data_IF_109409069019
#
_entry.id   IF_109409069019
#
_cell.length_a   1.000
_cell.length_b   1.000
_cell.length_c   1.000
_cell.angle_alpha   90.00
_cell.angle_beta   90.00
_cell.angle_gamma   90.00
#
_symmetry.space_group_name_H-M   'P 1'
#
loop_
_entity.id
_entity.type
_entity.pdbx_description
1 polymer ?
#
# COMPACT_ATOMS: atom_id res chain seq x y z
N UNK A 1 4.44 13.72 -15.98
CA UNK A 1 4.83 12.91 -14.89
C UNK A 1 4.83 11.61 -14.77
N UNK A 2 3.57 11.09 -15.03
CA UNK A 2 3.32 9.93 -15.42
C UNK A 2 3.72 8.84 -15.84
N UNK A 3 4.77 8.78 -17.08
CA UNK A 3 5.50 7.87 -17.80
C UNK A 3 7.08 8.08 -17.05
N UNK A 4 7.71 8.71 -16.21
CA UNK A 4 8.78 8.83 -15.91
C UNK A 4 9.12 8.47 -14.33
N UNK A 5 7.47 8.00 -13.69
CA UNK A 5 7.33 7.39 -12.17
C UNK A 5 7.29 5.98 -11.89
N UNK A 6 8.12 5.45 -10.60
CA UNK A 6 7.81 3.69 -10.60
C UNK A 6 6.56 3.81 -10.39
N UNK A 7 6.20 2.38 -11.34
CA UNK A 7 4.88 1.77 -11.08
C UNK A 7 4.30 0.83 -9.98
N UNK A 8 5.30 0.71 -8.82
CA UNK A 8 4.57 0.00 -7.71
C UNK A 8 4.31 0.81 -6.70
N UNK A 9 5.50 2.51 -6.58
CA UNK A 9 5.04 3.35 -5.79
C UNK A 9 4.68 4.45 -6.60
N UNK A 10 3.67 4.49 -7.83
CA UNK A 10 3.28 5.49 -8.69
C UNK A 10 1.97 6.44 -7.49
N UNK A 11 1.38 5.77 -7.05
CA UNK A 11 0.38 6.16 -6.20
C UNK A 11 1.15 7.39 -5.01
N UNK A 12 1.98 6.74 -4.43
CA UNK A 12 2.89 7.46 -3.11
C UNK A 12 2.93 8.79 -3.72
N UNK A 13 4.09 9.00 -5.02
CA UNK A 13 4.09 9.67 -5.86
C UNK A 13 3.27 11.15 -6.38
N UNK A 14 2.27 10.36 -6.77
CA UNK A 14 1.05 10.95 -7.08
C UNK A 14 0.30 12.13 -6.07
N UNK A 15 -0.37 11.40 -4.27
CA UNK A 15 -0.36 12.05 -3.41
C UNK A 15 -0.01 12.76 -2.86
N UNK A 16 1.55 12.87 -2.71
CA UNK A 16 2.62 13.44 -2.29
C UNK A 16 2.37 14.91 -3.18
N UNK A 17 2.80 14.87 -4.58
CA UNK A 17 2.47 16.32 -5.12
C UNK A 17 1.01 16.82 -5.19
N UNK A 18 -0.35 16.07 -5.29
CA UNK A 18 -1.34 16.97 -4.95
C UNK A 18 -1.07 17.31 -3.31
N UNK A 19 -0.91 16.46 -2.50
CA UNK A 19 -0.85 17.74 -1.34
C UNK A 19 0.28 19.49 -1.39
N UNK A 20 1.16 18.69 -1.85
CA UNK A 20 2.08 19.29 -2.09
C UNK A 20 1.20 20.89 -2.81
N UNK A 21 0.41 20.32 -4.08
CA UNK A 21 0.29 21.49 -5.05
C UNK A 21 -1.02 22.02 -4.29
N UNK A 22 -1.77 21.20 -3.34
CA UNK A 22 -3.22 21.83 -2.76
C UNK A 22 -2.36 22.37 -1.79
N UNK A 23 -1.19 22.30 -1.25
CA UNK A 23 -1.13 23.81 0.12
C UNK A 23 -0.23 24.51 -0.82
N UNK A 24 0.67 24.57 -1.90
CA UNK A 24 0.68 26.13 -2.53
C UNK A 24 -0.18 26.49 -3.00
N UNK A 25 -1.44 26.22 -3.19
CA UNK A 25 -2.49 26.52 -3.85
C UNK A 25 -3.59 27.15 -3.06
N UNK A 26 -3.32 27.04 -1.51
CA UNK A 26 -4.41 27.22 -0.65
C UNK A 26 -5.64 26.65 -0.51
N UNK A 27 -5.36 25.08 -1.23
CA UNK A 27 -6.68 24.23 -1.56
C UNK A 27 -7.32 23.52 -0.02
N UNK A 28 -8.39 23.64 -0.27
CA UNK A 28 -9.00 22.65 1.34
C UNK A 28 -9.76 21.63 0.08
N UNK A 29 -9.39 20.36 0.75
CA UNK A 29 -9.62 19.14 0.48
C UNK A 29 -11.02 18.64 1.40
N UNK A 30 -12.06 17.66 0.50
CA UNK A 30 -13.15 17.03 1.44
C UNK A 30 -12.37 16.05 2.16
N UNK A 31 -13.81 15.88 3.46
CA UNK A 31 -13.13 14.54 4.10
C UNK A 31 -13.57 13.44 2.90
N UNK A 32 -14.97 13.33 2.64
CA UNK A 32 -14.34 12.27 1.09
C UNK A 32 -13.77 12.06 0.22
N UNK A 33 -12.50 12.85 -0.06
CA UNK A 33 -11.51 13.03 -0.89
C UNK A 33 -10.50 12.38 -0.21
N UNK A 34 -10.31 12.83 0.79
CA UNK A 34 -9.03 12.32 2.35
C UNK A 34 -9.58 10.72 2.03
N UNK A 35 -10.73 10.60 2.63
CA UNK A 35 -10.96 8.81 2.85
C UNK A 35 -10.44 7.90 1.44
N UNK A 36 -11.13 8.42 0.42
CA UNK A 36 -10.42 7.95 -0.72
C UNK A 36 -9.30 7.89 -1.27
N UNK A 37 -8.47 8.94 -1.07
CA UNK A 37 -7.32 8.95 -1.41
C UNK A 37 -6.88 8.11 0.05
N UNK A 38 -6.76 7.97 1.20
CA UNK A 38 -6.74 7.01 2.53
C UNK A 38 -6.74 5.70 2.08
N UNK A 39 -7.97 5.18 1.18
CA UNK A 39 -8.53 3.94 0.21
C UNK A 39 -6.98 3.33 -0.30
N UNK A 40 -7.42 4.96 -1.41
CA UNK A 40 -5.72 4.40 -2.35
C UNK A 40 -4.41 3.74 -1.95
N UNK A 41 -4.11 4.85 -0.88
CA UNK A 41 -2.80 4.57 0.16
C UNK A 41 -2.91 3.23 0.40
N UNK A 42 -3.83 2.82 1.48
CA UNK A 42 -3.76 1.55 1.69
C UNK A 42 -3.74 0.27 0.58
N UNK A 43 -4.80 0.41 -0.52
CA UNK A 43 -4.78 -0.50 -1.76
C UNK A 43 -3.32 -0.14 -2.68
N UNK A 44 -2.31 0.73 -2.65
CA UNK A 44 -1.23 0.30 -3.33
C UNK A 44 -0.48 -0.31 -2.23
N UNK A 45 0.21 0.19 -0.85
CA UNK A 45 0.69 -0.55 0.03
C UNK A 45 0.31 -2.26 0.27
N UNK A 46 -0.92 -2.62 0.22
CA UNK A 46 -1.82 -3.56 0.17
C UNK A 46 -0.69 -4.87 -1.03
N UNK A 47 -1.34 -4.05 -2.05
CA UNK A 47 -0.83 -4.35 -3.26
C UNK A 47 0.94 -4.62 -3.49
N UNK A 48 1.81 -3.79 -2.85
CA UNK A 48 3.13 -4.13 -2.61
C UNK A 48 3.58 -4.95 -2.19
N UNK A 49 2.99 -4.84 -0.81
CA UNK A 49 3.24 -5.77 0.04
C UNK A 49 3.17 -7.60 -0.55
N UNK A 50 2.25 -7.69 -0.50
CA UNK A 50 2.21 -9.02 -1.38
C UNK A 50 2.89 -9.11 -2.76
N UNK A 51 3.39 -8.35 -3.65
CA UNK A 51 4.34 -8.05 -4.21
C UNK A 51 5.82 -8.47 -3.77
N UNK A 52 5.87 -7.66 -2.61
CA UNK A 52 7.53 -8.26 -2.29
C UNK A 52 7.56 -9.54 -1.49
N UNK A 53 6.48 -9.79 -0.08
CA UNK A 53 6.10 -11.18 0.12
C UNK A 53 5.93 -12.42 -0.59
N UNK A 54 5.24 -12.66 -2.28
CA UNK A 54 5.54 -13.64 -2.84
C UNK A 54 6.21 -13.84 -3.82
N UNK A 55 6.86 -12.38 -4.33
CA UNK A 55 7.17 -12.58 -5.59
C UNK A 55 9.04 -11.97 -5.62
N UNK A 56 9.11 -11.35 -4.78
CA UNK A 56 10.19 -10.64 -4.25
C UNK A 56 10.94 -11.85 -3.65
N UNK A 57 10.56 -11.59 -1.94
CA UNK A 57 11.18 -12.31 -0.77
C UNK A 57 11.10 -13.49 -0.69
N UNK A 58 9.64 -14.45 -1.21
CA UNK A 58 9.67 -15.83 -0.85
C UNK A 58 10.30 -16.62 -1.88
N UNK A 59 10.47 -16.37 -2.83
CA UNK A 59 11.79 -16.68 -4.07
C UNK A 59 12.95 -17.16 -2.98
N UNK A 60 13.59 -15.76 -2.71
CA UNK A 60 14.90 -16.10 -2.12
C UNK A 60 14.57 -16.80 -0.80
N UNK A 61 14.05 -17.24 0.29
CA UNK A 61 13.93 -17.79 0.87
C UNK A 61 13.58 -19.00 0.81
N UNK A 62 13.44 -19.21 -0.23
CA UNK A 62 13.13 -21.02 -0.56
C UNK A 62 13.85 -21.45 -1.59
N UNK A 63 15.02 -19.93 -1.93
CA UNK A 63 16.49 -20.70 -3.07
C UNK A 63 16.06 -21.25 -4.21
N UNK A 64 14.56 -20.35 -4.94
CA UNK A 64 14.75 -20.53 -6.29
C UNK A 64 14.62 -19.02 -7.15
N UNK A 65 14.60 -19.06 -8.22
CA UNK A 65 14.99 -17.83 -8.95
C UNK A 65 13.77 -16.97 -9.09
N UNK A 66 12.15 -17.29 -9.02
CA UNK A 66 11.06 -17.05 -9.40
C UNK A 66 10.01 -17.53 -8.42
N UNK A 67 9.04 -17.07 -8.41
CA UNK A 67 7.60 -17.75 -7.83
C UNK A 67 7.12 -18.91 -9.25
N UNK A 68 7.70 -18.81 -10.23
CA UNK A 68 7.28 -19.95 -11.32
C UNK A 68 7.57 -20.96 -11.13
N UNK A 69 8.73 -21.73 -10.59
CA UNK A 69 8.82 -22.97 -9.92
C UNK A 69 7.49 -23.51 -8.85
N UNK A 70 7.37 -22.28 -7.94
CA UNK A 70 6.86 -22.87 -7.05
C UNK A 70 5.18 -23.29 -7.13
N UNK A 71 5.06 -23.01 -8.64
CA UNK A 71 3.20 -23.68 -9.17
C UNK A 71 2.92 -24.92 -9.40
N UNK A 72 4.55 -25.73 -9.63
CA UNK A 72 4.85 -27.03 -9.82
C UNK A 72 4.58 -27.53 -7.88
N UNK A 73 5.17 -27.07 -7.14
CA UNK A 73 5.10 -27.65 -5.66
C UNK A 73 4.42 -27.34 -4.53
N UNK A 74 3.97 -25.70 -4.55
CA UNK A 74 3.40 -24.82 -3.87
C UNK A 74 1.77 -24.07 -4.86
N UNK A 75 1.19 -24.73 -5.59
CA UNK A 75 0.17 -24.21 -6.21
C UNK A 75 -0.96 -23.37 -5.49
N UNK A 76 -1.36 -23.55 -4.21
CA UNK A 76 -1.96 -23.10 -3.49
C UNK A 76 -1.15 -22.02 -2.99
N UNK A 77 -0.45 -21.62 -2.52
CA UNK A 77 0.56 -20.38 -2.38
C UNK A 77 0.41 -19.33 -3.57
N UNK A 78 0.90 -19.69 -4.51
CA UNK A 78 0.90 -18.98 -6.01
C UNK A 78 -0.42 -18.32 -6.41
N UNK A 79 -1.74 -19.26 -6.01
CA UNK A 79 -2.99 -18.78 -6.48
C UNK A 79 -3.17 -18.07 -5.34
N UNK A 80 -3.42 -17.68 -4.40
CA UNK A 80 -3.19 -17.03 -3.04
C UNK A 80 -2.75 -15.95 -3.28
N UNK A 81 -1.35 -15.82 -3.51
CA UNK A 81 -0.71 -14.67 -3.93
C UNK A 81 -1.31 -13.64 -5.46
N UNK A 82 -1.87 -14.55 -6.18
CA UNK A 82 -2.29 -13.74 -7.16
C UNK A 82 -3.64 -13.20 -6.96
N UNK A 83 -4.72 -13.56 -6.03
CA UNK A 83 -5.65 -13.36 -6.25
C UNK A 83 -5.64 -12.10 -5.05
N UNK A 84 -4.77 -12.28 -3.74
CA UNK A 84 -4.57 -11.03 -2.97
C UNK A 84 -4.05 -9.73 -3.85
N UNK A 85 -3.03 -10.29 -4.92
CA UNK A 85 -2.95 -9.09 -6.16
C UNK A 85 -3.40 -8.74 -6.74
N UNK A 86 -4.55 -8.95 -7.32
CA UNK A 86 -5.39 -8.81 -7.75
C UNK A 86 -6.80 -7.95 -7.03
N UNK A 87 -6.94 -8.57 -5.72
CA UNK A 87 -7.82 -7.32 -5.10
C UNK A 87 -7.27 -6.02 -4.51
N UNK A 88 -5.65 -6.41 -4.15
CA UNK A 88 -5.36 -4.95 -4.44
C UNK A 88 -4.94 -3.53 -5.50
N UNK A 89 -4.85 -4.58 -6.42
CA UNK A 89 -5.29 -3.77 -7.61
C UNK A 89 -6.41 -3.37 -8.19
N UNK A 90 -8.09 -4.47 -7.66
CA UNK A 90 -8.66 -3.78 -7.54
C UNK A 90 -9.41 -2.34 -7.07
N UNK A 91 -9.10 -2.32 -5.64
CA UNK A 91 -8.96 -1.03 -5.25
C UNK A 91 -8.31 0.42 -5.71
N UNK A 92 -7.46 0.15 -6.56
CA UNK A 92 -6.56 1.43 -7.41
C UNK A 92 -7.82 1.21 -8.69
N UNK A 93 -8.77 0.33 -9.35
CA UNK A 93 -9.05 -0.02 -10.38
C UNK A 93 -10.28 0.87 -10.36
N UNK A 94 -11.03 0.87 -9.44
CA UNK A 94 -12.41 1.51 -8.86
C UNK A 94 -12.21 2.90 -8.45
N UNK A 95 -11.26 3.14 -7.73
CA UNK A 95 -11.49 4.27 -6.86
C UNK A 95 -9.87 5.65 -7.72
N UNK A 96 -9.48 4.68 -8.59
CA UNK A 96 -7.95 5.57 -9.02
C UNK A 96 -8.25 5.61 -10.37
N UNK A 97 -9.03 4.80 -11.04
CA UNK A 97 -9.81 4.54 -12.35
C UNK A 97 -8.81 3.82 -13.38
N UNK A 98 -7.66 3.03 -12.52
CA UNK A 98 -6.03 2.48 -13.13
C UNK A 98 -5.65 2.31 -11.66
N UNK A 99 -5.17 0.63 -12.04
CA UNK A 99 -4.22 -0.21 -10.66
C UNK A 99 -3.21 0.83 -10.33
N UNK A 100 -2.72 1.13 -11.58
CA UNK A 100 -1.16 1.76 -11.59
C UNK A 100 -1.03 2.98 -12.38
N UNK A 101 -0.74 3.99 -12.19
CA UNK A 101 -0.98 5.34 -12.10
C UNK A 101 -2.05 6.20 -12.51
N UNK A 102 -2.40 6.11 -11.19
CA UNK A 102 -4.08 6.39 -11.28
C UNK A 102 -4.37 7.39 -12.06
N UNK A 103 -5.76 7.79 -12.39
CA UNK A 103 -6.27 9.18 -13.42
C UNK A 103 -7.43 9.66 -13.11
N UNK A 104 -8.11 9.26 -11.58
CA UNK A 104 -9.12 10.47 -11.37
C UNK A 104 -8.57 11.51 -10.38
N UNK A 105 -7.79 10.98 -9.47
CA UNK A 105 -7.12 12.05 -8.16
C UNK A 105 -6.38 13.65 -9.18
N UNK A 106 -7.11 14.50 -8.65
CA UNK A 106 -6.61 15.84 -9.18
C UNK A 106 -6.43 16.92 -8.16
N UNK A 107 -5.67 17.86 -8.21
CA UNK A 107 -5.82 18.93 -7.06
C UNK A 107 -7.33 19.07 -6.85
N UNK A 108 -7.60 19.58 -5.44
CA UNK A 108 -8.45 19.51 -4.96
C UNK A 108 -10.24 18.28 -4.91
N UNK A 109 -9.57 17.42 -5.16
CA UNK A 109 -10.30 15.98 -5.43
C UNK A 109 -9.91 14.81 -6.49
N UNK A 110 -11.17 14.41 -7.15
CA UNK A 110 -11.16 13.01 -7.66
C UNK A 110 -12.37 13.61 -8.83
N UNK A 111 -11.63 13.08 -10.59
CA UNK A 111 -12.35 13.88 -11.39
C UNK A 111 -13.80 12.56 -12.01
N UNK A 112 -13.41 11.93 -10.44
CA UNK A 112 -14.89 10.88 -10.38
C UNK A 112 -15.07 10.10 -9.18
N UNK A 113 -15.91 10.21 -9.17
CA UNK A 113 -16.02 9.25 -7.29
C UNK A 113 -16.52 7.88 -7.91
N UNK A 114 -15.94 7.03 -7.35
CA UNK A 114 -16.37 5.74 -7.16
C UNK A 114 -17.99 5.31 -7.04
N UNK A 115 -18.78 4.43 -7.36
CA UNK A 115 -19.98 4.21 -7.27
C UNK A 115 -19.99 3.09 -5.66
N UNK A 116 -21.10 3.78 -5.36
CA UNK A 116 -21.27 3.39 -4.18
C UNK A 116 -21.64 1.11 -3.77
N UNK A 117 -22.03 1.14 -4.90
CA UNK A 117 -21.83 -0.45 -5.14
C UNK A 117 -21.00 -1.26 -5.15
N UNK A 118 -20.05 -0.48 -5.90
CA UNK A 118 -18.53 -1.05 -6.56
C UNK A 118 -17.62 -0.75 -4.93
N UNK A 119 -17.97 0.27 -3.95
CA UNK A 119 -17.10 0.26 -3.02
C UNK A 119 -17.66 -1.47 -2.04
N UNK A 120 -18.99 -1.18 -2.26
CA UNK A 120 -19.56 -2.16 -1.01
C UNK A 120 -18.79 -3.66 -1.56
N UNK A 121 -18.71 -4.25 -2.47
CA UNK A 121 -18.31 -5.34 -3.57
C UNK A 121 -16.88 -5.21 -2.83
N UNK A 122 -16.11 -4.27 -3.18
CA UNK A 122 -14.70 -4.27 -2.88
C UNK A 122 -14.55 -4.58 -1.14
N UNK A 123 -15.63 -4.29 -0.04
CA UNK A 123 -15.72 -4.00 1.13
C UNK A 123 -15.95 -5.98 1.43
N UNK A 124 -16.80 -6.38 0.49
CA UNK A 124 -17.16 -7.61 0.56
C UNK A 124 -15.74 -8.28 0.73
N UNK A 125 -15.49 -8.51 -0.76
CA UNK A 125 -14.24 -9.08 -0.91
C UNK A 125 -12.89 -9.39 0.07
N UNK A 126 -12.46 -7.89 0.24
CA UNK A 126 -11.61 -7.47 1.28
C UNK A 126 -12.12 -8.33 2.61
N UNK A 127 -12.94 -8.76 2.96
CA UNK A 127 -13.60 -9.67 3.96
C UNK A 127 -13.25 -10.92 4.13
N UNK A 128 -14.67 -11.28 2.72
CA UNK A 128 -14.66 -13.18 2.82
C UNK A 128 -13.00 -13.37 2.40
N UNK A 129 -12.86 -13.09 1.36
CA UNK A 129 -11.43 -13.00 0.51
C UNK A 129 -10.12 -12.80 0.97
N UNK A 130 -9.47 -11.45 1.19
CA UNK A 130 -8.60 -11.20 1.52
C UNK A 130 -7.99 -11.16 2.87
N UNK A 131 -8.79 -11.21 4.05
CA UNK A 131 -8.69 -11.94 5.28
C UNK A 131 -8.24 -13.36 5.35
N UNK A 132 -8.90 -13.86 4.84
CA UNK A 132 -8.63 -15.34 4.97
C UNK A 132 -7.66 -15.24 4.48
N UNK A 133 -6.71 -15.36 3.25
CA UNK A 133 -6.15 -15.18 2.45
C UNK A 133 -4.47 -14.78 3.39
N UNK A 134 -4.59 -13.33 3.94
CA UNK A 134 -3.87 -12.59 4.38
C UNK A 134 -3.26 -13.45 6.06
N UNK A 135 -4.60 -14.09 6.62
CA UNK A 135 -4.01 -15.01 7.98
C UNK A 135 -3.01 -16.08 7.49
N UNK A 136 -3.22 -16.86 6.29
CA UNK A 136 -3.05 -17.39 5.66
C UNK A 136 -1.47 -17.59 5.08
N UNK A 137 -1.24 -16.49 5.17
CA UNK A 137 0.18 -15.82 4.55
C UNK A 137 0.72 -15.69 5.77
N UNK A 138 0.43 -14.92 6.73
CA UNK A 138 0.93 -14.83 7.99
C UNK A 138 1.19 -16.38 8.35
N UNK A 139 1.06 -17.50 8.31
CA UNK A 139 1.34 -18.56 8.76
C UNK A 139 2.73 -19.08 8.21
N UNK A 140 2.17 -18.86 6.53
CA UNK A 140 3.50 -18.86 5.90
C UNK A 140 4.58 -18.27 6.00
N UNK A 141 4.44 -17.13 6.76
CA UNK A 141 5.83 -16.62 6.92
C UNK A 141 6.57 -17.10 7.83
N UNK A 142 5.73 -16.98 9.07
CA UNK A 142 5.87 -17.58 10.54
C UNK A 142 6.43 -19.05 10.20
N UNK A 143 6.43 -19.80 8.85
CA UNK A 143 6.78 -21.50 9.09
C UNK A 143 8.24 -21.17 8.08
N UNK A 144 8.45 -19.65 7.43
CA UNK A 144 9.85 -19.48 6.69
C UNK A 144 10.63 -18.37 7.92
N UNK A 145 10.22 -17.86 8.88
CA UNK A 145 11.47 -16.78 9.71
C UNK A 145 12.21 -17.55 10.29
N UNK A 146 12.64 -18.43 10.72
CA UNK A 146 14.22 -19.42 10.49
C UNK A 146 15.07 -18.82 9.61
N UNK A 147 14.85 -19.12 8.18
CA UNK A 147 15.33 -18.58 6.91
C UNK A 147 15.58 -17.08 7.15
N UNK A 148 14.67 -15.86 7.91
CA UNK A 148 14.99 -14.81 7.58
C UNK A 148 16.61 -14.69 7.86
N UNK A 149 17.61 -13.77 7.36
CA UNK A 149 18.44 -13.21 8.16
C UNK A 149 18.73 -12.24 9.03
N UNK A 150 18.95 -12.50 10.37
CA UNK A 150 19.22 -11.41 11.36
C UNK A 150 19.88 -10.66 10.87
N UNK A 151 20.00 -9.63 11.19
CA UNK A 151 20.72 -8.27 11.04
C UNK A 151 20.64 -6.70 12.20
N UNK A 152 21.30 -6.80 12.87
CA UNK A 152 21.25 -5.48 14.00
C UNK A 152 22.39 -4.83 13.62
N UNK A 153 22.20 -3.34 13.33
CA UNK A 153 22.30 -2.19 12.98
C UNK A 153 21.97 -1.18 13.76
N UNK A 154 23.19 -0.24 14.58
CA UNK A 154 22.28 1.15 15.28
C UNK A 154 21.69 2.21 14.28
N UNK A 155 20.11 2.45 14.47
CA UNK A 155 19.71 3.28 13.10
C UNK A 155 18.55 4.27 13.61
N UNK A 156 18.47 5.31 13.44
CA UNK A 156 17.26 6.12 13.41
C UNK A 156 16.29 5.50 13.12
N UNK A 157 15.13 5.17 13.16
CA UNK A 157 13.75 4.39 12.60
C UNK A 157 12.90 5.82 12.88
N UNK A 158 12.39 6.02 11.08
CA UNK A 158 11.33 7.44 11.39
C UNK A 158 10.05 7.21 10.52
N UNK A 159 9.09 7.44 10.90
CA UNK A 159 7.41 7.29 10.27
C UNK A 159 6.83 8.17 11.08
N UNK A 160 5.44 7.70 9.82
CA UNK A 160 4.38 8.74 10.28
C UNK A 160 3.26 8.05 11.21
N UNK A 161 2.99 8.93 12.62
CA UNK A 161 2.19 8.23 13.15
C UNK A 161 0.79 9.22 13.63
N UNK A 162 -0.42 8.12 13.51
CA UNK A 162 -1.49 8.99 14.07
C UNK A 162 -1.80 8.31 15.53
N UNK A 163 -2.79 8.39 16.02
CA UNK A 163 -3.28 7.33 17.28
C UNK A 163 -4.43 7.16 16.90
N UNK A 164 -4.80 7.15 16.07
CA UNK A 164 -6.57 6.27 15.73
C UNK A 164 -6.06 5.32 14.86
N UNK A 165 -5.39 5.59 13.77
CA UNK A 165 -5.15 4.94 12.41
C UNK A 165 -3.96 4.27 12.16
N UNK A 166 -3.82 3.42 11.38
CA UNK A 166 -2.07 3.13 10.39
C UNK A 166 -1.45 4.25 9.61
N UNK A 167 -1.11 5.24 10.22
CA UNK A 167 -0.61 6.02 9.24
C UNK A 167 -0.04 6.12 8.32
N UNK A 168 -0.60 6.27 6.56
CA UNK A 168 0.06 6.12 5.56
C UNK A 168 0.11 7.47 4.86
N UNK A 169 -1.37 8.18 5.29
CA UNK A 169 -1.36 9.24 4.17
C UNK A 169 -1.35 10.94 5.20
N UNK A 170 -1.53 10.30 6.33
CA UNK A 170 -1.41 11.69 7.17
C UNK A 170 -0.67 11.45 8.63
N UNK A 171 -0.14 12.34 9.18
CA UNK A 171 0.28 11.69 10.78
C UNK A 171 1.56 12.48 11.00
N UNK A 172 1.97 12.76 12.49
CA UNK A 172 3.15 13.40 12.79
C UNK A 172 4.20 12.40 12.51
N UNK A 173 5.14 13.23 12.25
CA UNK A 173 7.20 12.28 12.16
C UNK A 173 7.01 11.98 13.34
N UNK A 174 7.55 10.46 13.40
CA UNK A 174 8.15 10.17 14.74
C UNK A 174 9.32 9.42 14.66
N UNK A 175 10.42 9.95 15.33
CA UNK A 175 11.97 9.41 15.05
C UNK A 175 12.00 8.58 16.43
N UNK A 176 13.06 7.45 16.28
CA UNK A 176 13.00 6.81 17.68
C UNK A 176 13.96 7.55 18.54
N UNK A 177 15.22 8.51 18.11
CA UNK A 177 16.17 9.56 18.51
C UNK A 177 15.32 10.91 19.13
N UNK A 178 14.63 11.19 17.92
CA UNK A 178 14.29 12.58 18.38
C UNK A 178 12.83 13.09 19.29
N UNK A 179 11.57 12.09 18.86
CA UNK A 179 10.61 12.04 19.68
C UNK A 179 9.25 12.49 18.42
N UNK A 180 8.69 12.91 18.29
CA UNK A 180 7.58 13.80 17.52
C UNK A 180 7.59 15.15 17.47
N UNK A 181 6.95 14.91 16.15
CA UNK A 181 7.32 16.45 15.56
C UNK A 181 6.13 16.28 14.55
N UNK A 182 5.14 17.83 14.33
CA UNK A 182 3.99 17.83 13.54
C UNK A 182 4.99 17.84 12.35
N UNK A 183 4.22 17.31 11.31
CA UNK A 183 4.93 17.34 9.38
C UNK A 183 4.97 18.05 9.08
N UNK A 184 4.45 19.76 9.79
CA UNK A 184 4.87 21.13 9.33
C UNK A 184 6.08 21.66 10.17
N UNK A 185 6.06 21.36 11.27
CA UNK A 185 7.86 21.24 11.95
C UNK A 185 9.27 20.49 11.45
N UNK A 186 8.85 19.76 10.61
CA UNK A 186 9.96 18.82 10.13
C UNK A 186 11.00 19.58 9.16
N UNK A 187 10.39 20.96 8.15
CA UNK A 187 11.05 21.77 7.16
C UNK A 187 11.50 22.77 7.82
N UNK A 188 11.91 22.86 9.14
CA UNK A 188 12.82 23.47 9.71
C UNK A 188 14.26 23.18 10.16
#
# INVERSE_FOLDING_TARGET
MLFRSCGICSLGHQLTSLKATEQALGLTVSDQTIRLRKLLVHGATLQSNVLHAYFLAGPDFLKVKSVIPLVGTHPEVVLRALRMKKLANDIGDVVGGRAVHPITCVPGGFTQIPAAGALRELRRRLVEEMVPDWLATVETMKALAGAIPRFERPTEYISLRCDDEYALYDGDICSTDTGRAPDREYRR
#
